data_IF_834106948829
#
_entry.id   IF_834106948829
#
_cell.length_a   1.000
_cell.length_b   1.000
_cell.length_c   1.000
_cell.angle_alpha   90.00
_cell.angle_beta   90.00
_cell.angle_gamma   90.00
#
_symmetry.space_group_name_H-M   'P 1'
#
loop_
_entity.id
_entity.type
_entity.pdbx_description
1 polymer ?
#
# COMPACT_ATOMS: atom_id res chain seq x y z
N UNK A 1 -15.31 -14.80 42.90
CA UNK A 1 -15.19 -13.06 42.33
C UNK A 1 -14.13 -12.63 42.00
N UNK A 2 -12.74 -12.44 42.69
CA UNK A 2 -11.95 -11.66 42.53
C UNK A 2 -10.97 -12.11 41.25
N UNK A 3 -10.75 -13.59 41.49
CA UNK A 3 -10.40 -14.06 40.47
C UNK A 3 -10.40 -14.24 38.98
N UNK A 4 -11.89 -14.45 38.53
CA UNK A 4 -12.60 -14.27 37.52
C UNK A 4 -12.25 -12.84 36.69
N UNK A 5 -12.23 -11.80 37.84
CA UNK A 5 -12.53 -10.62 37.12
C UNK A 5 -10.66 -10.07 37.00
N UNK A 6 -9.90 -11.05 37.76
CA UNK A 6 -8.29 -10.70 37.41
C UNK A 6 -8.02 -11.47 35.99
N UNK A 7 -8.58 -12.88 35.71
CA UNK A 7 -8.60 -13.65 33.87
C UNK A 7 -9.35 -12.48 33.52
N UNK A 8 -10.05 -11.99 33.37
CA UNK A 8 -10.88 -11.22 32.27
C UNK A 8 -9.54 -9.84 32.25
N UNK A 9 -9.15 -9.21 32.98
CA UNK A 9 -7.74 -8.09 33.26
C UNK A 9 -7.19 -8.32 32.20
N UNK A 10 -6.21 -9.73 32.74
CA UNK A 10 -5.31 -9.82 31.85
C UNK A 10 -5.62 -10.10 30.37
N UNK A 11 -6.54 -11.11 30.37
CA UNK A 11 -7.24 -11.12 28.86
C UNK A 11 -7.76 -9.94 28.07
N UNK A 12 -8.16 -9.58 28.60
CA UNK A 12 -7.89 -7.87 27.41
C UNK A 12 -7.04 -6.88 27.03
N UNK A 13 -6.02 -7.36 28.01
CA UNK A 13 -4.92 -6.63 27.97
C UNK A 13 -3.96 -7.17 26.94
N UNK A 14 -4.11 -8.36 26.92
CA UNK A 14 -3.43 -9.28 26.19
C UNK A 14 -3.96 -9.32 24.48
N UNK A 15 -5.31 -9.07 24.84
CA UNK A 15 -6.00 -8.71 23.46
C UNK A 15 -5.72 -7.35 22.53
N UNK A 16 -5.90 -6.03 23.63
CA UNK A 16 -5.30 -5.24 22.76
C UNK A 16 -4.24 -4.90 22.59
N UNK A 17 -2.96 -5.79 23.21
CA UNK A 17 -1.66 -5.50 22.74
C UNK A 17 -1.59 -6.03 21.57
N UNK A 18 -2.07 -7.23 21.48
CA UNK A 18 -2.03 -7.73 20.08
C UNK A 18 -2.88 -7.17 19.02
N UNK A 19 -3.76 -6.66 18.94
CA UNK A 19 -4.16 -5.82 18.63
C UNK A 19 -3.53 -4.40 17.53
N UNK A 20 -2.89 -4.32 18.73
CA UNK A 20 -1.68 -2.82 18.63
C UNK A 20 -0.80 -3.11 17.56
N UNK A 21 0.04 -4.53 18.12
CA UNK A 21 0.51 -5.23 17.84
C UNK A 21 0.48 -5.07 15.38
N UNK A 22 -0.95 -6.17 15.81
CA UNK A 22 -1.30 -6.61 14.55
C UNK A 22 -1.13 -5.50 13.10
N UNK A 23 -1.69 -4.74 13.94
CA UNK A 23 -2.04 -2.80 13.11
C UNK A 23 -1.38 -2.60 12.69
N UNK A 24 0.11 -2.38 13.21
CA UNK A 24 1.06 -1.93 12.85
C UNK A 24 2.06 -2.98 11.27
N UNK A 25 1.79 -4.42 11.73
CA UNK A 25 2.11 -5.42 10.80
C UNK A 25 1.47 -6.30 9.97
N UNK A 26 0.21 -5.96 9.46
CA UNK A 26 -0.66 -6.70 8.88
C UNK A 26 -0.91 -6.48 7.29
N UNK A 27 -0.27 -5.21 7.13
CA UNK A 27 -0.64 -4.84 5.56
C UNK A 27 0.37 -4.31 4.80
N UNK A 28 1.33 -4.45 5.62
CA UNK A 28 2.89 -3.71 4.65
C UNK A 28 3.32 -4.49 3.66
N UNK A 29 2.64 -4.34 2.17
CA UNK A 29 2.58 -5.75 1.24
C UNK A 29 4.12 -5.19 0.53
N UNK A 30 4.68 -3.49 0.59
CA UNK A 30 6.19 -3.13 0.86
C UNK A 30 6.93 -2.10 0.91
N UNK A 31 7.82 -1.80 1.25
CA UNK A 31 8.53 -1.00 1.94
C UNK A 31 9.44 -0.37 0.81
N UNK A 32 9.74 -0.67 -0.43
CA UNK A 32 10.57 0.04 -1.38
C UNK A 32 9.54 -0.38 -3.01
N UNK A 33 9.63 0.84 -3.92
CA UNK A 33 9.06 0.60 -4.88
C UNK A 33 9.59 -0.75 -5.94
N UNK A 34 10.94 -1.05 -5.55
CA UNK A 34 11.58 -2.31 -5.83
C UNK A 34 11.35 -3.20 -5.73
N UNK A 35 10.55 -3.78 -4.80
CA UNK A 35 9.75 -4.78 -4.39
C UNK A 35 8.36 -5.31 -5.11
N UNK A 36 8.20 -3.92 -5.63
CA UNK A 36 7.18 -3.74 -6.20
C UNK A 36 6.97 -4.73 -8.15
N UNK A 37 7.82 -4.55 -8.42
CA UNK A 37 8.29 -4.34 -9.85
C UNK A 37 8.31 -6.14 -9.80
N UNK A 38 8.99 -6.78 -8.75
CA UNK A 38 8.57 -8.09 -9.01
C UNK A 38 7.27 -8.93 -8.39
N UNK A 39 6.31 -8.12 -7.96
CA UNK A 39 4.90 -8.92 -7.79
C UNK A 39 3.91 -8.18 -8.21
N UNK A 40 4.17 -7.40 -9.17
CA UNK A 40 3.08 -6.71 -9.91
C UNK A 40 3.51 -6.20 -11.35
N UNK A 41 2.57 -6.88 -12.56
CA UNK A 41 3.08 -6.36 -13.71
C UNK A 41 1.75 -5.30 -14.19
N UNK A 42 2.78 -4.24 -14.06
CA UNK A 42 1.54 -2.70 -14.94
C UNK A 42 1.71 -2.91 -16.13
N UNK A 43 0.58 -2.32 -16.99
CA UNK A 43 0.71 -2.12 -18.56
C UNK A 43 1.33 -0.94 -18.80
N UNK A 44 1.89 -0.57 -19.50
CA UNK A 44 2.95 0.53 -19.70
C UNK A 44 1.52 1.49 -20.16
N UNK A 45 1.35 2.87 -19.77
CA UNK A 45 2.38 3.82 -19.25
C UNK A 45 3.09 3.47 -17.89
N UNK A 46 1.87 2.18 -17.19
CA UNK A 46 2.23 2.53 -15.48
C UNK A 46 3.18 1.90 -14.73
N UNK A 47 3.71 2.27 -14.12
CA UNK A 47 5.09 1.61 -13.57
C UNK A 47 4.37 0.78 -12.22
N UNK A 48 4.65 0.00 -11.44
CA UNK A 48 4.66 -0.73 -10.17
C UNK A 48 5.47 0.21 -9.26
N UNK A 49 4.88 0.60 -8.24
CA UNK A 49 5.63 1.78 -7.34
C UNK A 49 5.10 1.31 -5.82
N UNK A 50 5.71 1.15 -4.90
CA UNK A 50 4.53 1.12 -3.39
C UNK A 50 4.22 2.40 -2.85
N UNK A 51 3.16 2.32 -2.79
CA UNK A 51 2.31 3.48 -2.11
C UNK A 51 1.54 3.47 -1.37
N UNK A 52 1.83 3.92 -0.12
CA UNK A 52 1.29 3.98 1.31
C UNK A 52 1.16 2.58 1.65
N UNK A 53 2.50 1.39 1.68
CA UNK A 53 3.00 0.21 1.78
C UNK A 53 2.25 -0.73 1.19
N UNK A 54 1.84 -0.42 -0.68
CA UNK A 54 0.82 -1.36 -0.77
C UNK A 54 1.88 -1.42 -2.20
N UNK A 55 1.60 -1.90 -3.05
CA UNK A 55 2.07 -2.11 -4.96
C UNK A 55 1.18 -1.67 -5.24
N UNK A 56 1.18 -0.68 -5.64
CA UNK A 56 0.15 0.22 -6.91
C UNK A 56 1.01 -0.02 -8.36
N UNK A 57 -0.24 0.53 -9.30
CA UNK A 57 0.47 0.65 -10.60
C UNK A 57 -0.31 2.15 -10.94
N UNK A 58 0.56 2.90 -10.69
CA UNK A 58 1.25 4.53 -11.20
C UNK A 58 1.22 5.01 -12.37
N UNK A 59 0.68 6.43 -12.78
CA UNK A 59 1.48 6.67 -14.23
C UNK A 59 2.61 7.35 -13.94
N UNK A 60 3.77 6.52 -14.49
CA UNK A 60 4.98 7.86 -14.78
C UNK A 60 4.38 9.32 -15.48
N UNK A 61 4.87 10.10 -14.07
CA UNK A 61 5.29 11.59 -14.72
C UNK A 61 6.41 11.88 -15.31
N UNK A 62 6.60 11.24 -16.44
CA UNK A 62 8.04 11.36 -16.84
C UNK A 62 7.71 12.94 -18.20
N UNK A 63 8.11 13.94 -17.38
CA UNK A 63 8.24 15.06 -18.31
C UNK A 63 8.27 14.82 -20.21
N UNK A 64 7.88 15.52 -20.92
CA UNK A 64 7.60 15.15 -22.24
C UNK A 64 8.71 15.20 -22.64
N UNK A 65 9.47 14.51 -23.18
CA UNK A 65 10.67 14.18 -23.93
C UNK A 65 10.07 14.62 -25.19
N UNK A 66 11.12 14.91 -26.15
CA UNK A 66 10.34 15.15 -27.45
C UNK A 66 10.85 14.03 -28.51
N UNK A 67 11.47 13.44 -27.89
CA UNK A 67 11.62 11.90 -28.67
C UNK A 67 10.71 10.74 -28.16
N UNK A 68 9.63 10.80 -27.13
CA UNK A 68 8.88 9.62 -26.59
C UNK A 68 7.93 9.13 -28.14
N UNK A 69 7.79 7.93 -28.55
CA UNK A 69 7.08 7.62 -29.50
C UNK A 69 5.77 7.17 -29.09
N UNK A 70 5.32 7.32 -27.78
CA UNK A 70 4.44 7.19 -27.38
C UNK A 70 2.98 8.33 -27.51
N UNK A 71 1.82 7.70 -28.21
CA UNK A 71 0.81 8.86 -28.83
C UNK A 71 0.27 9.47 -27.82
N UNK A 72 0.16 10.92 -27.51
CA UNK A 72 -0.14 12.25 -26.37
C UNK A 72 -1.64 12.11 -26.50
N UNK A 73 -2.17 11.15 -26.12
CA UNK A 73 -3.95 10.83 -26.39
C UNK A 73 -4.01 10.48 -24.95
N UNK A 74 -3.84 10.39 -24.19
CA UNK A 74 -3.63 10.03 -22.81
C UNK A 74 -4.16 10.75 -21.52
N UNK A 75 -3.92 12.20 -22.14
CA UNK A 75 -4.65 12.93 -20.98
C UNK A 75 -6.03 13.16 -20.93
N UNK A 76 -6.63 12.30 -20.26
CA UNK A 76 -7.72 12.94 -19.36
C UNK A 76 -7.50 12.60 -18.22
N UNK A 77 -7.34 13.74 -16.98
CA UNK A 77 -7.59 13.37 -15.50
C UNK A 77 -8.71 13.44 -15.32
N UNK A 78 -9.07 11.76 -14.61
CA UNK A 78 -10.25 11.89 -14.42
C UNK A 78 -10.17 12.63 -13.37
N UNK A 79 -11.19 13.52 -12.56
CA UNK A 79 -11.50 13.75 -11.61
C UNK A 79 -12.17 12.94 -10.70
N UNK A 80 -11.70 12.99 -9.66
CA UNK A 80 -12.41 12.18 -8.44
C UNK A 80 -14.05 13.26 -8.38
N UNK A 81 -15.30 13.07 -8.57
CA UNK A 81 -16.44 13.41 -7.75
C UNK A 81 -16.68 12.34 -6.87
#
# INVERSE_FOLDING_TARGET
MAKLTKFFYVMIHFISLLLITTNVHAYDDCYNHAECKTKIKCVLPRIAECVRFKCDCVRLNVPRTPWSTRPENAHKPYKEE
#
